data_IF_537169964811
#
_entry.id   IF_537169964811
#
_cell.length_a   1.000
_cell.length_b   1.000
_cell.length_c   1.000
_cell.angle_alpha   90.00
_cell.angle_beta   90.00
_cell.angle_gamma   90.00
#
_symmetry.space_group_name_H-M   'P 1'
#
loop_
_entity.id
_entity.type
_entity.pdbx_description
1 polymer ?
#
# COMPACT_ATOMS: atom_id res chain seq x y z
N UNK A 1 -3.92 1.94 9.36
CA UNK A 1 -3.12 2.04 10.43
C UNK A 1 -1.97 3.38 10.50
N UNK A 2 -2.03 4.70 11.01
CA UNK A 2 -0.68 5.30 10.68
C UNK A 2 0.12 5.03 12.03
N UNK A 3 1.82 4.65 11.53
CA UNK A 3 2.62 4.25 12.57
C UNK A 3 4.10 5.53 12.51
N UNK A 4 3.93 6.19 13.55
CA UNK A 4 4.86 7.28 13.61
C UNK A 4 6.03 6.56 15.17
N UNK A 5 6.43 5.73 14.63
CA UNK A 5 7.22 5.21 15.50
C UNK A 5 7.58 3.75 15.58
N UNK A 6 9.39 3.18 16.22
CA UNK A 6 10.10 2.88 16.08
C UNK A 6 8.96 0.90 16.37
N UNK A 7 8.69 0.22 15.21
CA UNK A 7 8.27 -1.16 15.17
C UNK A 7 9.49 -2.09 14.97
N UNK A 8 9.89 -3.33 15.70
CA UNK A 8 10.86 -3.74 15.47
C UNK A 8 10.31 -5.39 16.51
N UNK A 9 10.94 -6.75 15.77
CA UNK A 9 10.55 -7.89 16.19
C UNK A 9 9.08 -8.07 16.86
N UNK A 10 9.13 -8.75 17.71
CA UNK A 10 7.89 -9.08 18.69
C UNK A 10 6.55 -7.86 18.42
N UNK A 11 6.91 -6.32 18.46
CA UNK A 11 6.40 -5.07 19.12
C UNK A 11 5.71 -5.40 17.64
N UNK A 12 6.51 -5.51 16.47
CA UNK A 12 6.10 -5.21 15.10
C UNK A 12 4.85 -6.02 14.98
N UNK A 13 5.10 -7.31 14.79
CA UNK A 13 3.53 -8.09 14.60
C UNK A 13 2.69 -7.91 15.91
N UNK A 14 2.84 -7.98 16.89
CA UNK A 14 1.95 -7.72 17.70
C UNK A 14 0.99 -6.47 17.58
N UNK A 15 1.68 -5.36 17.10
CA UNK A 15 0.76 -4.07 16.63
C UNK A 15 0.28 -4.43 15.33
N UNK A 16 1.14 -4.68 14.13
CA UNK A 16 0.24 -4.97 13.31
C UNK A 16 -1.01 -5.96 12.66
N UNK A 17 -0.62 -7.30 13.72
CA UNK A 17 -1.35 -8.36 13.73
C UNK A 17 -3.04 -7.64 14.44
N UNK A 18 -2.84 -6.58 14.92
CA UNK A 18 -4.63 -6.40 15.32
C UNK A 18 -5.24 -5.69 13.89
N UNK A 19 -4.73 -5.15 12.71
CA UNK A 19 -5.47 -5.30 11.88
C UNK A 19 -5.98 -6.92 11.16
N UNK A 20 -5.70 -7.67 11.20
CA UNK A 20 -5.44 -8.84 10.71
C UNK A 20 -7.46 -9.81 11.26
N UNK A 21 -7.72 -8.89 12.18
CA UNK A 21 -9.39 -9.14 12.77
C UNK A 21 -10.29 -8.70 11.51
N UNK A 22 -11.34 -10.48 11.05
CA UNK A 22 -12.07 -10.30 10.13
C UNK A 22 -13.62 -9.53 10.03
N UNK A 23 -14.06 -8.54 9.52
CA UNK A 23 -15.63 -7.72 9.70
C UNK A 23 -15.98 -7.84 8.75
N UNK A 24 -17.28 -8.09 8.27
CA UNK A 24 -17.96 -7.82 6.78
C UNK A 24 -18.11 -6.82 6.01
N UNK A 25 -17.54 -5.65 6.48
CA UNK A 25 -17.52 -3.90 6.20
C UNK A 25 -16.09 -3.72 6.35
N UNK A 26 -15.19 -4.60 6.21
CA UNK A 26 -13.59 -4.70 6.20
C UNK A 26 -13.16 -5.09 4.86
N UNK A 27 -13.41 -4.51 3.70
CA UNK A 27 -12.68 -5.16 2.49
C UNK A 27 -11.20 -5.29 2.33
N UNK A 28 -10.53 -3.83 3.14
CA UNK A 28 -9.01 -3.60 2.89
C UNK A 28 -8.59 -3.45 4.20
N UNK A 29 -7.22 -3.61 4.47
CA UNK A 29 -6.73 -2.94 5.73
C UNK A 29 -5.12 -2.03 5.08
N UNK A 30 -5.10 -1.01 4.83
CA UNK A 30 -3.61 0.11 5.03
C UNK A 30 -2.74 0.30 6.23
N UNK A 31 -1.54 0.27 6.04
CA UNK A 31 -0.74 0.57 7.34
C UNK A 31 -0.08 1.78 6.25
N UNK A 32 -0.13 3.25 6.91
CA UNK A 32 1.23 4.02 6.48
C UNK A 32 1.91 4.30 7.67
N UNK A 33 2.92 3.74 7.24
CA UNK A 33 4.27 3.84 8.22
C UNK A 33 5.53 4.80 7.64
N UNK A 34 5.63 5.96 8.31
CA UNK A 34 6.63 6.94 8.52
C UNK A 34 8.12 7.13 9.10
N UNK A 35 7.88 5.79 9.97
CA UNK A 35 9.53 5.58 10.49
C UNK A 35 10.11 3.94 10.26
N UNK A 36 9.27 3.19 9.83
CA UNK A 36 10.07 1.59 10.04
C UNK A 36 10.45 1.59 8.18
N UNK A 37 11.55 0.96 7.81
CA UNK A 37 11.76 0.45 6.64
C UNK A 37 10.95 -1.09 7.01
N UNK A 38 10.65 -1.12 5.59
CA UNK A 38 10.20 -2.50 4.87
C UNK A 38 10.63 -3.87 5.07
N UNK A 39 11.92 -3.52 5.01
CA UNK A 39 12.76 -4.65 5.38
C UNK A 39 13.08 -5.17 6.70
N UNK A 40 13.09 -3.97 7.50
CA UNK A 40 13.08 -4.07 8.99
C UNK A 40 11.37 -5.27 9.35
N UNK A 41 10.34 -4.49 9.15
CA UNK A 41 9.39 -5.10 9.01
C UNK A 41 9.12 -7.05 8.88
N UNK A 42 9.65 -6.57 7.55
CA UNK A 42 9.43 -8.37 6.84
C UNK A 42 9.87 -8.98 7.88
N UNK A 43 11.34 -8.47 8.21
CA UNK A 43 12.59 -9.77 9.08
C UNK A 43 11.55 -9.90 9.99
N UNK A 44 10.71 -8.85 10.74
CA UNK A 44 9.81 -9.23 12.20
C UNK A 44 9.15 -10.32 12.10
N UNK A 45 8.37 -10.66 10.89
CA UNK A 45 7.31 -11.46 10.94
C UNK A 45 8.17 -12.36 10.46
N UNK A 46 8.98 -12.57 10.08
CA UNK A 46 10.09 -14.23 9.25
C UNK A 46 9.65 -15.41 10.25
N UNK A 47 10.17 -14.91 11.78
CA UNK A 47 10.39 -15.82 12.50
C UNK A 47 8.76 -16.92 12.37
N UNK A 48 7.49 -15.80 12.15
CA UNK A 48 5.79 -16.49 12.72
C UNK A 48 5.41 -16.89 11.44
N UNK A 49 5.54 -16.02 9.92
CA UNK A 49 5.04 -16.70 9.29
C UNK A 49 6.48 -17.30 8.13
N UNK A 50 5.60 -18.68 7.40
CA UNK A 50 6.57 -18.97 6.68
C UNK A 50 6.45 -18.05 5.32
N UNK A 51 5.59 -17.61 4.85
CA UNK A 51 5.48 -17.16 3.19
C UNK A 51 4.79 -15.26 3.98
N UNK A 52 6.44 -14.56 4.44
CA UNK A 52 5.79 -13.37 4.54
C UNK A 52 6.09 -12.13 3.33
N UNK A 53 4.59 -12.52 2.16
CA UNK A 53 4.21 -11.55 0.93
C UNK A 53 4.18 -10.55 1.23
N UNK A 54 5.21 -9.50 2.03
CA UNK A 54 4.78 -8.01 1.72
C UNK A 54 4.65 -7.93 0.41
N UNK A 55 3.71 -7.15 -0.30
CA UNK A 55 3.95 -6.53 -1.55
C UNK A 55 4.85 -5.83 -1.18
N UNK A 56 5.82 -5.78 -2.35
CA UNK A 56 6.62 -4.61 -2.27
C UNK A 56 6.48 -3.22 -2.53
N UNK A 57 6.48 -2.12 -1.86
CA UNK A 57 6.48 -0.96 -1.94
C UNK A 57 5.34 -0.52 -2.87
N UNK A 58 4.30 0.17 -3.38
CA UNK A 58 3.20 0.49 -4.48
C UNK A 58 4.25 1.55 -4.99
N UNK A 59 5.18 1.41 -5.91
CA UNK A 59 5.84 2.25 -7.20
C UNK A 59 4.83 3.92 -7.54
N UNK A 60 5.18 4.53 -6.50
CA UNK A 60 4.80 6.20 -6.75
C UNK A 60 4.76 6.38 -8.73
N UNK A 61 5.79 5.73 -9.04
CA UNK A 61 5.62 6.04 -10.51
C UNK A 61 4.96 4.86 -11.09
N UNK A 62 4.62 3.81 -10.60
CA UNK A 62 3.94 2.72 -11.50
C UNK A 62 2.31 3.85 -11.64
N UNK A 63 1.60 4.64 -11.39
CA UNK A 63 0.59 5.48 -11.08
C UNK A 63 0.92 6.10 -12.87
N UNK A 64 2.02 7.04 -12.75
CA UNK A 64 2.59 7.76 -14.02
C UNK A 64 2.78 6.96 -15.37
N UNK A 65 3.50 5.92 -14.52
CA UNK A 65 3.73 4.69 -16.12
C UNK A 65 2.45 4.16 -16.51
N UNK A 66 1.17 3.97 -15.73
CA UNK A 66 0.14 3.54 -16.54
C UNK A 66 -0.77 4.52 -16.47
N UNK A 67 -0.84 6.02 -16.36
CA UNK A 67 -1.23 7.17 -16.86
C UNK A 67 -0.50 7.34 -18.42
N UNK A 68 1.00 7.30 -18.48
CA UNK A 68 1.26 7.34 -19.73
C UNK A 68 1.28 6.09 -20.73
N UNK A 69 1.22 4.87 -20.27
CA UNK A 69 0.60 3.67 -21.26
C UNK A 69 -0.64 4.09 -21.49
N UNK A 70 -1.74 4.60 -20.86
CA UNK A 70 -3.02 5.08 -21.35
C UNK A 70 -3.03 6.47 -22.39
N UNK A 71 -2.34 7.42 -21.86
CA UNK A 71 -2.32 7.79 -22.96
C UNK A 71 -1.54 7.57 -24.37
N UNK A 72 -0.50 6.66 -24.57
CA UNK A 72 -0.26 6.12 -25.59
C UNK A 72 -0.92 5.25 -26.36
N UNK A 73 -2.21 4.56 -25.54
CA UNK A 73 -2.97 4.27 -26.51
C UNK A 73 -4.30 4.97 -26.88
N UNK A 74 -4.20 6.39 -26.53
CA UNK A 74 -5.31 7.56 -26.62
C UNK A 74 -6.30 7.20 -25.95
N UNK A 75 -6.62 6.61 -25.18
CA UNK A 75 -7.83 5.87 -24.49
C UNK A 75 -9.34 7.18 -24.22
N UNK A 76 -8.63 8.35 -24.47
CA UNK A 76 -8.86 9.54 -23.69
C UNK A 76 -8.19 10.87 -24.00
N UNK A 77 -9.13 11.51 -24.31
CA UNK A 77 -7.70 13.24 -24.46
C UNK A 77 -8.29 14.11 -23.43
N UNK A 78 -7.48 15.01 -23.28
CA UNK A 78 -7.31 16.61 -22.62
C UNK A 78 -8.62 16.71 -22.21
N UNK A 79 -9.19 17.04 -23.87
CA UNK A 79 -10.66 17.77 -23.34
C UNK A 79 -11.64 17.01 -22.88
N UNK A 80 -11.56 15.85 -23.16
CA UNK A 80 -12.86 14.91 -22.69
C UNK A 80 -12.09 14.80 -20.83
N UNK A 81 -11.10 14.73 -20.17
CA UNK A 81 -11.35 15.27 -18.96
C UNK A 81 -12.12 16.36 -18.46
N UNK A 82 -11.34 17.14 -19.57
CA UNK A 82 -11.49 18.68 -19.05
C UNK A 82 -13.00 19.15 -18.73
N UNK A 83 -13.85 18.28 -19.75
CA UNK A 83 -15.11 18.21 -20.44
C UNK A 83 -16.09 17.54 -18.92
N UNK A 84 -15.15 16.48 -18.63
CA UNK A 84 -15.63 15.47 -17.24
C UNK A 84 -15.79 16.16 -15.95
N UNK A 85 -14.79 16.91 -15.90
CA UNK A 85 -14.29 17.46 -14.49
C UNK A 85 -14.86 19.25 -13.98
N UNK A 86 -15.70 19.58 -15.32
CA UNK A 86 -16.52 20.84 -15.32
C UNK A 86 -17.91 20.57 -15.00
N UNK A 87 -18.44 18.94 -15.02
CA UNK A 87 -19.86 18.67 -14.24
C UNK A 87 -19.66 18.31 -12.77
#
# INVERSE_FOLDING_TARGET
MYVDKALSGIKAVQTLSRLNRAHPQKHDTFVLDFYNDSDTIRRSFEPYYRTTLLSDETDPNKLHDLKADLEGYQVYSQEQIDDFVKL
#
